data_IF_279314640121
#
_entry.id   IF_279314640121
#
_cell.length_a   1.000
_cell.length_b   1.000
_cell.length_c   1.000
_cell.angle_alpha   90.00
_cell.angle_beta   90.00
_cell.angle_gamma   90.00
#
_symmetry.space_group_name_H-M   'P 1'
#
loop_
_entity.id
_entity.type
_entity.pdbx_description
1 polymer ?
#
# COMPACT_ATOMS: atom_id res chain seq x y z
N UNK A 1 19.44 12.68 16.54
CA UNK A 1 18.82 11.14 15.95
C UNK A 1 18.14 9.82 17.00
N UNK A 2 19.05 10.20 17.95
CA UNK A 2 19.10 8.27 18.63
C UNK A 2 17.86 8.94 20.20
N UNK A 3 17.19 9.85 20.18
CA UNK A 3 15.88 10.01 20.90
C UNK A 3 15.08 9.53 19.85
N UNK A 4 15.09 10.52 18.96
CA UNK A 4 14.22 10.21 17.63
C UNK A 4 13.47 8.41 17.31
N UNK A 5 14.61 7.84 17.16
CA UNK A 5 14.46 6.16 17.07
C UNK A 5 14.06 6.05 17.78
N UNK A 6 14.50 6.11 19.57
CA UNK A 6 13.78 5.01 20.67
C UNK A 6 12.00 5.28 20.52
N UNK A 7 12.26 6.85 20.21
CA UNK A 7 10.67 7.10 20.39
C UNK A 7 9.91 6.78 19.33
N UNK A 8 10.22 6.24 18.13
CA UNK A 8 9.65 5.54 16.92
C UNK A 8 9.30 4.38 17.45
N UNK A 9 10.56 3.59 17.87
CA UNK A 9 10.90 2.23 18.29
C UNK A 9 9.91 1.95 19.26
N UNK A 10 9.42 2.52 19.97
CA UNK A 10 8.62 2.33 21.02
C UNK A 10 7.22 2.74 21.23
N UNK A 11 6.79 3.26 20.28
CA UNK A 11 5.79 3.49 19.33
C UNK A 11 5.39 2.28 19.00
N UNK A 12 6.12 2.08 17.66
CA UNK A 12 5.88 0.87 16.93
C UNK A 12 6.07 -0.33 17.71
N UNK A 13 6.71 -0.63 18.77
CA UNK A 13 7.11 -1.56 19.56
C UNK A 13 5.92 -2.22 20.34
N UNK A 14 5.59 -1.10 21.38
CA UNK A 14 3.72 -0.80 22.05
C UNK A 14 2.69 -1.41 21.10
N UNK A 15 2.68 -0.61 19.88
CA UNK A 15 1.55 -1.20 18.88
C UNK A 15 1.44 -2.01 18.62
N UNK A 16 2.69 -3.18 17.94
CA UNK A 16 2.98 -4.54 17.87
C UNK A 16 2.39 -5.17 18.70
N UNK A 17 3.08 -5.15 20.02
CA UNK A 17 3.25 -5.91 21.20
C UNK A 17 1.65 -5.93 21.31
N UNK A 18 0.68 -4.85 21.19
CA UNK A 18 -1.01 -5.07 21.40
C UNK A 18 -1.70 -5.80 20.46
N UNK A 19 -1.55 -5.71 19.53
CA UNK A 19 -1.82 -6.21 18.22
C UNK A 19 -1.42 -7.63 18.24
N UNK A 20 -0.50 -8.28 18.82
CA UNK A 20 0.34 -9.67 18.82
C UNK A 20 -0.38 -11.00 19.23
N UNK A 21 -1.30 -10.29 20.12
CA UNK A 21 -2.03 -11.69 20.90
C UNK A 21 -3.34 -12.31 20.06
N UNK A 22 -3.82 -10.99 19.32
CA UNK A 22 -4.82 -11.02 18.61
C UNK A 22 -4.61 -11.52 17.13
N UNK A 23 -3.51 -11.00 16.62
CA UNK A 23 -3.37 -11.30 15.22
C UNK A 23 -1.63 -10.96 14.55
N UNK A 24 -0.92 -12.37 15.19
CA UNK A 24 0.39 -12.34 14.76
C UNK A 24 0.63 -11.87 13.63
N UNK A 25 0.11 -11.69 12.76
CA UNK A 25 0.03 -11.58 11.12
C UNK A 25 -0.02 -9.88 10.77
N UNK A 26 -0.92 -9.86 11.32
CA UNK A 26 -1.17 -8.30 11.24
C UNK A 26 -0.02 -7.59 12.05
N UNK A 27 0.51 -7.46 12.95
CA UNK A 27 1.74 -7.45 13.97
C UNK A 27 3.15 -7.11 13.39
N UNK A 28 2.74 -8.54 12.54
CA UNK A 28 4.36 -8.35 11.79
C UNK A 28 4.23 -7.78 10.60
N UNK A 29 3.28 -7.66 9.48
CA UNK A 29 3.51 -6.62 8.28
C UNK A 29 3.59 -5.85 9.27
N UNK A 30 3.12 -5.28 9.65
CA UNK A 30 2.82 -3.46 10.40
C UNK A 30 4.41 -3.00 10.90
N UNK A 31 4.98 -3.98 12.04
CA UNK A 31 6.27 -3.74 11.81
C UNK A 31 7.01 -4.01 10.54
N UNK A 32 6.50 -5.07 9.40
CA UNK A 32 7.66 -4.61 8.22
C UNK A 32 7.40 -3.49 7.49
N UNK A 33 6.42 -2.80 7.70
CA UNK A 33 5.89 -1.77 6.98
C UNK A 33 6.69 -0.26 7.86
N UNK A 34 7.01 -0.62 9.08
CA UNK A 34 7.51 0.39 9.84
C UNK A 34 8.88 0.65 9.71
N UNK A 35 9.69 -0.66 9.75
CA UNK A 35 10.69 -1.37 9.50
C UNK A 35 11.49 -0.88 7.77
N UNK A 36 10.53 -1.00 6.75
CA UNK A 36 10.78 0.03 5.54
C UNK A 36 10.52 1.34 5.02
N UNK A 37 10.00 1.85 5.97
CA UNK A 37 9.82 3.19 6.40
C UNK A 37 10.82 3.56 7.11
N UNK A 38 11.80 3.14 7.74
CA UNK A 38 12.97 3.40 8.40
C UNK A 38 13.99 3.36 7.46
N UNK A 39 13.84 2.35 6.92
CA UNK A 39 14.95 2.27 5.98
C UNK A 39 14.93 3.68 4.98
N UNK A 40 13.58 3.66 4.17
CA UNK A 40 13.44 4.81 3.56
C UNK A 40 13.95 5.83 3.89
N UNK A 41 13.65 6.15 5.20
CA UNK A 41 14.17 7.29 6.17
C UNK A 41 15.62 7.47 6.82
N UNK A 42 15.99 6.64 5.97
CA UNK A 42 17.98 6.99 5.97
C UNK A 42 18.12 6.50 7.08
N UNK A 43 18.04 5.97 8.13
CA UNK A 43 18.04 5.63 9.48
C UNK A 43 19.84 4.97 9.10
N UNK A 44 20.65 5.05 10.25
CA UNK A 44 21.70 4.55 10.14
C UNK A 44 21.71 3.17 9.84
N UNK A 45 22.44 2.45 8.89
CA UNK A 45 22.41 0.81 8.62
C UNK A 45 22.36 0.09 9.45
N UNK A 46 23.85 0.63 10.43
CA UNK A 46 24.28 -0.64 11.83
C UNK A 46 22.60 -0.48 12.73
N UNK A 47 22.26 0.44 13.09
CA UNK A 47 20.65 0.35 13.37
C UNK A 47 19.68 -0.21 13.51
N UNK A 48 19.40 -0.35 11.89
CA UNK A 48 18.45 -1.41 11.17
C UNK A 48 18.91 -2.82 11.30
N UNK A 49 20.28 -2.90 10.80
CA UNK A 49 20.63 -4.55 10.76
C UNK A 49 20.43 -4.54 12.41
N UNK A 50 21.06 -4.20 13.06
CA UNK A 50 20.77 -4.56 14.28
C UNK A 50 19.32 -5.22 14.86
N UNK A 51 18.27 -4.09 14.81
CA UNK A 51 16.69 -4.34 14.91
C UNK A 51 16.64 -5.41 14.09
N UNK A 52 17.20 -5.66 13.22
CA UNK A 52 16.52 -6.96 12.18
C UNK A 52 17.45 -8.08 12.79
N UNK A 53 18.19 -7.98 13.31
CA UNK A 53 18.92 -9.37 14.03
C UNK A 53 18.48 -9.47 15.08
N UNK A 54 17.94 -8.64 16.05
CA UNK A 54 16.90 -9.10 17.33
C UNK A 54 15.82 -10.04 16.89
N UNK A 55 15.25 -8.79 16.20
CA UNK A 55 13.47 -8.94 15.25
C UNK A 55 13.95 -10.85 14.90
N UNK A 56 14.85 -11.12 13.79
CA UNK A 56 15.36 -12.85 13.52
C UNK A 56 15.36 -13.68 14.40
N UNK A 57 16.29 -13.15 15.53
CA UNK A 57 16.29 -14.20 16.51
C UNK A 57 15.23 -14.31 17.62
N UNK A 58 14.59 -13.22 17.35
CA UNK A 58 12.89 -13.34 18.22
C UNK A 58 11.91 -14.16 17.50
N UNK A 59 11.92 -14.36 16.02
CA UNK A 59 10.98 -14.93 15.70
C UNK A 59 11.71 -16.18 15.17
N UNK A 60 12.90 -16.52 14.98
CA UNK A 60 13.78 -18.21 15.37
C UNK A 60 13.05 -18.76 16.59
N UNK A 61 13.41 -17.97 17.75
CA UNK A 61 12.79 -18.27 19.16
C UNK A 61 11.61 -18.89 19.63
N UNK A 62 10.72 -17.67 18.83
CA UNK A 62 9.41 -17.75 18.75
C UNK A 62 9.24 -19.29 17.64
N UNK A 63 8.98 -19.47 16.74
CA UNK A 63 9.16 -20.45 16.19
C UNK A 63 9.68 -22.35 16.79
N UNK A 64 10.61 -22.21 17.09
CA UNK A 64 11.36 -23.32 18.28
C UNK A 64 10.55 -23.57 19.30
N UNK A 65 9.85 -22.09 19.88
CA UNK A 65 8.86 -22.43 20.90
C UNK A 65 7.80 -22.93 20.50
N UNK A 66 7.51 -22.44 19.14
CA UNK A 66 5.58 -23.25 19.07
C UNK A 66 6.28 -24.78 18.51
N UNK A 67 7.05 -24.65 17.80
CA UNK A 67 7.46 -26.48 17.49
C UNK A 67 7.74 -27.35 18.64
N UNK A 68 8.42 -27.03 19.39
CA UNK A 68 9.03 -27.70 20.86
C UNK A 68 7.58 -27.74 22.09
N UNK A 69 7.23 -26.90 21.83
CA UNK A 69 5.78 -27.24 23.27
C UNK A 69 5.04 -28.05 23.41
N UNK A 70 5.43 -29.25 24.34
CA UNK A 70 4.25 -29.73 24.50
C UNK A 70 2.31 -30.17 24.59
N UNK A 71 1.96 -31.10 24.00
CA UNK A 71 0.52 -30.86 24.06
C UNK A 71 0.14 -30.74 25.45
N UNK A 72 0.64 -30.81 26.57
CA UNK A 72 0.18 -30.77 27.72
C UNK A 72 0.35 -28.94 28.18
N UNK A 73 1.03 -28.43 27.80
CA UNK A 73 1.38 -27.13 28.00
C UNK A 73 0.52 -26.55 27.00
N UNK A 74 0.09 -26.47 26.06
CA UNK A 74 -1.02 -26.08 25.59
C UNK A 74 -2.33 -25.67 25.60
N UNK A 75 -2.76 -26.33 26.92
CA UNK A 75 -3.62 -26.43 27.92
C UNK A 75 -3.67 -24.92 28.16
N UNK A 76 -2.68 -24.78 29.10
CA UNK A 76 -2.41 -23.17 29.69
C UNK A 76 -2.25 -22.27 28.98
N UNK A 77 -2.15 -22.28 27.58
CA UNK A 77 -1.50 -20.98 26.56
C UNK A 77 -2.84 -20.66 26.16
N UNK A 78 -2.98 -19.69 25.23
CA UNK A 78 -4.14 -18.81 25.41
C UNK A 78 -4.43 -19.28 23.86
N UNK A 79 -6.12 -19.60 23.29
CA UNK A 79 -6.19 -19.94 22.07
C UNK A 79 -5.60 -19.96 20.64
N UNK A 80 -5.22 -18.72 20.77
CA UNK A 80 -4.53 -18.23 19.89
C UNK A 80 -3.33 -18.53 19.35
N UNK A 81 -2.18 -19.20 20.67
CA UNK A 81 -0.90 -19.95 20.29
C UNK A 81 -1.24 -20.82 19.68
N UNK A 82 -2.67 -22.04 20.06
CA UNK A 82 -2.65 -22.99 19.23
C UNK A 82 -2.99 -23.28 17.84
N UNK A 83 -3.74 -21.98 17.97
CA UNK A 83 -4.28 -22.00 16.19
C UNK A 83 -2.75 -21.29 15.47
N UNK A 84 -1.91 -20.66 16.04
CA UNK A 84 -0.61 -20.37 15.38
C UNK A 84 0.20 -21.66 15.10
N UNK A 85 0.44 -22.93 15.90
CA UNK A 85 0.92 -24.11 16.12
C UNK A 85 0.34 -24.54 14.93
N UNK A 86 -0.90 -24.77 15.04
CA UNK A 86 -1.78 -25.66 13.69
C UNK A 86 -1.36 -24.82 12.52
N UNK A 87 -1.44 -23.73 12.35
CA UNK A 87 -1.28 -22.92 11.02
C UNK A 87 0.17 -23.40 10.42
N UNK A 88 1.36 -23.65 11.62
CA UNK A 88 2.34 -23.56 11.12
C UNK A 88 2.95 -25.32 10.74
N UNK A 89 2.51 -26.02 11.83
CA UNK A 89 2.28 -27.27 11.49
C UNK A 89 2.14 -27.61 10.14
N UNK A 90 0.73 -27.52 9.90
CA UNK A 90 0.04 -27.39 8.42
C UNK A 90 0.89 -27.05 7.35
N UNK A 91 1.86 -25.95 7.30
CA UNK A 91 2.57 -25.33 6.39
C UNK A 91 3.42 -26.38 6.13
N UNK A 92 4.55 -26.63 7.31
CA UNK A 92 5.49 -27.58 7.48
C UNK A 92 5.44 -29.26 6.78
N UNK A 93 4.29 -29.69 7.76
CA UNK A 93 4.18 -31.26 7.29
C UNK A 93 2.80 -30.99 6.10
N UNK A 94 2.32 -30.71 6.05
CA UNK A 94 1.25 -30.63 4.55
C UNK A 94 2.34 -31.12 3.44
N UNK A 95 3.50 -31.32 3.53
CA UNK A 95 4.18 -31.76 2.37
C UNK A 95 4.44 -33.33 2.43
N UNK A 96 4.13 -33.64 2.99
CA UNK A 96 4.22 -35.20 4.20
C UNK A 96 3.71 -36.25 3.96
N UNK A 97 2.74 -35.82 4.64
CA UNK A 97 1.73 -37.15 4.89
C UNK A 97 0.43 -36.58 4.19
N UNK A 98 0.16 -35.68 3.48
CA UNK A 98 -0.89 -35.99 2.56
C UNK A 98 -1.51 -37.22 1.39
N UNK A 99 -0.43 -38.70 1.43
CA UNK A 99 -0.65 -39.71 0.51
C UNK A 99 -1.40 -40.48 1.09
N UNK A 100 -2.44 -40.93 0.73
CA UNK A 100 -3.00 -42.36 1.09
C UNK A 100 -1.81 -43.54 0.45
N UNK A 101 -1.99 -44.51 1.35
CA UNK A 101 -1.57 -46.05 0.37
C UNK A 101 -1.42 -45.89 -0.44
N UNK A 102 -2.53 -45.58 -1.29
CA UNK A 102 -2.79 -45.54 -2.25
C UNK A 102 -2.05 -44.74 -3.69
N UNK A 103 -1.29 -43.86 -2.87
CA UNK A 103 -0.50 -42.73 -3.53
C UNK A 103 -1.37 -41.22 -3.83
N UNK A 104 -2.82 -41.36 -2.95
CA UNK A 104 -3.87 -40.46 -3.39
C UNK A 104 -3.93 -39.48 -2.73
N UNK A 105 -3.83 -38.19 -2.94
CA UNK A 105 -3.72 -36.78 -1.74
C UNK A 105 -4.89 -37.22 -1.39
N UNK A 106 -4.79 -37.00 0.23
CA UNK A 106 -5.89 -37.17 1.16
C UNK A 106 -6.29 -35.82 1.77
N UNK A 107 -7.55 -34.89 0.92
CA UNK A 107 -7.99 -33.77 1.54
C UNK A 107 -8.64 -34.29 2.81
N UNK A 108 -8.18 -33.11 4.18
CA UNK A 108 -8.48 -33.37 5.54
C UNK A 108 -9.03 -31.49 5.68
N UNK A 109 -10.07 -31.68 7.03
CA UNK A 109 -10.64 -30.40 6.79
C UNK A 109 -9.20 -29.45 7.64
N UNK A 110 -8.08 -29.62 7.62
CA UNK A 110 -6.67 -28.97 8.32
C UNK A 110 -6.13 -28.37 6.97
N UNK A 111 -6.26 -29.21 5.92
CA UNK A 111 -5.50 -28.82 4.73
C UNK A 111 -6.84 -28.37 3.60
N UNK A 112 -7.65 -28.91 3.25
CA UNK A 112 -9.23 -28.43 2.72
C UNK A 112 -8.73 -26.86 1.92
N UNK A 113 -8.93 -25.70 3.00
CA UNK A 113 -8.46 -24.15 1.83
C UNK A 113 -7.40 -24.36 1.20
N UNK A 114 -6.06 -24.65 1.88
CA UNK A 114 -5.06 -24.29 0.91
C UNK A 114 -4.98 -25.35 -0.19
N UNK A 115 -5.52 -26.79 -0.20
CA UNK A 115 -5.63 -27.83 -0.92
C UNK A 115 -6.62 -27.44 -2.10
N UNK A 116 -7.89 -26.96 -1.88
CA UNK A 116 -8.84 -26.17 -3.15
C UNK A 116 -7.96 -24.68 -3.57
N UNK A 117 -7.28 -24.21 -3.15
CA UNK A 117 -6.45 -22.86 -3.58
C UNK A 117 -5.73 -23.33 -4.41
N UNK A 118 -4.33 -24.54 -4.41
CA UNK A 118 -3.78 -25.43 -5.08
C UNK A 118 -4.63 -25.66 -6.20
N UNK A 119 -5.85 -26.13 -6.31
CA UNK A 119 -6.36 -27.00 -7.39
C UNK A 119 -6.81 -25.73 -8.07
N UNK A 120 -7.39 -24.96 -7.62
CA UNK A 120 -7.99 -23.44 -8.45
C UNK A 120 -6.84 -22.73 -9.26
N UNK A 121 -5.51 -22.84 -8.78
CA UNK A 121 -4.43 -22.44 -9.52
C UNK A 121 -3.75 -23.59 -10.74
N UNK A 122 -3.88 -24.62 -10.40
CA UNK A 122 -3.88 -25.88 -11.35
C UNK A 122 -4.75 -25.90 -12.24
N UNK A 123 -5.89 -25.56 -12.28
CA UNK A 123 -7.23 -25.90 -13.23
C UNK A 123 -6.96 -24.24 -13.88
N UNK A 124 -6.51 -23.08 -13.03
CA UNK A 124 -6.38 -22.18 -14.29
C UNK A 124 -5.53 -21.81 -15.40
N UNK A 125 -4.32 -22.94 -14.87
CA UNK A 125 -3.30 -22.61 -16.06
C UNK A 125 -2.50 -21.57 -16.61
N UNK A 126 -2.61 -21.38 -17.89
CA UNK A 126 -2.14 -19.66 -18.71
C UNK A 126 -3.07 -19.06 -18.60
N UNK A 127 -4.00 -19.21 -19.00
CA UNK A 127 -5.41 -18.68 -19.70
C UNK A 127 -7.09 -18.30 -18.73
N UNK A 128 -6.73 -19.33 -17.77
CA UNK A 128 -7.94 -19.67 -17.05
C UNK A 128 -9.04 -20.20 -17.72
N UNK A 129 -9.96 -20.37 -16.53
CA UNK A 129 -11.30 -21.05 -17.23
C UNK A 129 -12.54 -20.17 -17.80
N UNK A 130 -12.06 -18.74 -18.37
CA UNK A 130 -13.27 -17.61 -18.24
C UNK A 130 -13.88 -17.31 -16.52
N UNK A 131 -14.17 -16.30 -16.66
CA UNK A 131 -14.88 -15.57 -15.55
C UNK A 131 -16.05 -15.82 -16.03
N UNK A 132 -16.66 -16.56 -13.83
CA UNK A 132 -17.98 -17.22 -13.72
C UNK A 132 -17.66 -18.75 -13.70
N UNK A 133 -16.52 -19.11 -14.60
CA UNK A 133 -16.45 -20.40 -14.62
C UNK A 133 -15.52 -21.34 -13.73
N UNK A 134 -15.55 -20.59 -12.71
CA UNK A 134 -14.81 -21.08 -11.60
C UNK A 134 -15.61 -21.97 -10.60
N UNK A 135 -14.58 -23.06 -10.58
CA UNK A 135 -15.50 -23.93 -9.99
C UNK A 135 -15.50 -23.73 -7.80
N UNK A 136 -13.85 -23.94 -7.88
CA UNK A 136 -12.90 -23.68 -6.89
C UNK A 136 -13.75 -22.79 -5.68
N UNK A 137 -14.18 -21.96 -6.22
CA UNK A 137 -15.00 -20.58 -5.70
C UNK A 137 -16.10 -21.08 -4.39
N UNK A 138 -16.61 -22.07 -4.79
CA UNK A 138 -18.29 -22.75 -4.19
C UNK A 138 -17.68 -23.67 -3.14
N UNK A 139 -16.23 -24.32 -3.28
CA UNK A 139 -15.90 -25.25 -2.33
C UNK A 139 -14.84 -24.97 -1.49
N UNK A 140 -14.39 -23.31 -1.75
CA UNK A 140 -13.54 -22.84 -0.57
C UNK A 140 -14.23 -22.06 0.28
N UNK A 141 -14.03 -22.40 1.44
CA UNK A 141 -14.66 -21.46 2.65
C UNK A 141 -14.00 -19.84 2.35
N UNK A 142 -14.66 -18.97 2.36
CA UNK A 142 -13.44 -17.56 2.37
C UNK A 142 -12.93 -17.53 0.92
N UNK A 143 -13.41 -17.80 0.19
CA UNK A 143 -12.72 -17.74 -1.36
C UNK A 143 -13.10 -16.39 -1.60
N UNK A 144 -13.61 -15.37 -1.54
CA UNK A 144 -13.54 -14.10 -1.48
C UNK A 144 -13.05 -13.33 -0.97
N UNK A 145 -12.22 -13.66 0.36
CA UNK A 145 -11.96 -13.02 0.88
C UNK A 145 -10.13 -12.80 1.25
N UNK A 146 -10.23 -14.23 2.20
CA UNK A 146 -8.35 -14.85 1.89
C UNK A 146 -7.98 -15.37 0.71
N UNK A 147 -8.99 -16.25 -0.16
CA UNK A 147 -8.12 -17.00 -1.28
C UNK A 147 -8.40 -15.98 -2.19
N UNK A 148 -9.32 -14.90 -2.71
CA UNK A 148 -9.37 -14.40 -3.83
C UNK A 148 -8.22 -14.70 -5.25
N UNK A 149 -7.42 -14.49 -4.85
CA UNK A 149 -6.24 -14.44 -5.39
C UNK A 149 -6.11 -15.66 -6.31
N UNK A 150 -6.31 -16.56 -5.57
CA UNK A 150 -6.39 -18.33 -6.27
C UNK A 150 -7.49 -18.45 -7.01
N UNK A 151 -8.62 -17.57 -7.03
CA UNK A 151 -9.92 -17.84 -7.42
C UNK A 151 -9.92 -16.69 -8.93
N UNK A 152 -8.95 -15.80 -8.71
CA UNK A 152 -8.14 -14.26 -9.75
C UNK A 152 -7.78 -15.55 -11.18
N UNK A 153 -6.65 -15.97 -10.48
CA UNK A 153 -5.77 -17.57 -11.14
C UNK A 153 -6.80 -18.33 -12.08
N UNK A 154 -7.58 -19.25 -11.40
CA UNK A 154 -8.30 -20.40 -11.83
C UNK A 154 -9.89 -19.29 -12.51
N UNK A 155 -10.04 -18.00 -12.76
CA UNK A 155 -10.76 -17.86 -13.79
C UNK A 155 -9.97 -17.09 -15.01
N UNK A 156 -9.32 -16.45 -14.75
CA UNK A 156 -7.95 -15.84 -15.66
C UNK A 156 -6.93 -16.16 -16.03
N UNK A 157 -6.68 -17.37 -15.45
CA UNK A 157 -5.43 -17.67 -15.55
C UNK A 157 -4.43 -17.17 -14.91
N UNK A 158 -2.85 -17.48 -15.36
CA UNK A 158 -1.78 -16.91 -14.58
C UNK A 158 -1.85 -15.34 -15.27
N UNK A 159 -2.01 -15.28 -16.58
CA UNK A 159 -2.05 -14.13 -17.53
C UNK A 159 -3.02 -12.57 -16.32
N UNK A 160 -4.33 -13.39 -15.83
CA UNK A 160 -5.19 -12.18 -14.74
C UNK A 160 -4.00 -12.55 -13.26
N UNK A 161 -3.34 -12.84 -12.72
CA UNK A 161 -2.80 -13.35 -11.36
C UNK A 161 -1.57 -12.06 -11.94
N UNK A 162 -0.45 -12.29 -12.72
CA UNK A 162 0.12 -11.39 -13.26
C UNK A 162 0.21 -9.93 -13.37
N UNK A 163 -1.35 -10.19 -14.08
CA UNK A 163 -2.12 -8.44 -14.57
C UNK A 163 -2.04 -7.77 -13.28
N UNK A 164 -2.97 -8.34 -12.13
CA UNK A 164 -3.27 -8.25 -10.93
C UNK A 164 -1.86 -7.40 -10.21
N UNK A 165 -1.07 -8.43 -9.80
CA UNK A 165 0.32 -8.07 -9.12
C UNK A 165 0.42 -7.00 -10.38
N UNK A 166 0.99 -6.77 -11.00
CA UNK A 166 1.29 -5.70 -12.07
C UNK A 166 0.34 -4.34 -11.66
N UNK A 167 -0.73 -4.61 -11.57
CA UNK A 167 -1.46 -3.11 -10.74
C UNK A 167 -0.59 -2.47 -9.63
N UNK A 168 -0.81 -3.43 -8.47
CA UNK A 168 -0.05 -3.28 -6.85
C UNK A 168 1.02 -2.61 -6.90
N UNK A 169 1.88 -3.06 -8.05
CA UNK A 169 3.36 -2.61 -8.84
C UNK A 169 3.39 -1.16 -9.26
N UNK A 170 2.57 -1.01 -9.86
CA UNK A 170 2.07 0.56 -10.67
C UNK A 170 1.83 1.02 -9.93
N UNK A 171 0.75 1.01 -8.79
CA UNK A 171 0.50 1.62 -7.76
C UNK A 171 1.79 1.93 -6.43
N UNK A 172 2.31 0.96 -6.40
CA UNK A 172 3.75 1.42 -5.59
C UNK A 172 4.62 2.50 -6.03
N UNK A 173 5.05 2.34 -7.43
CA UNK A 173 5.45 3.07 -7.94
C UNK A 173 4.62 4.88 -8.18
N UNK A 174 3.54 4.75 -8.45
CA UNK A 174 3.20 5.84 -8.08
C UNK A 174 2.89 6.59 -6.78
N UNK A 175 3.13 5.59 -5.85
CA UNK A 175 3.10 6.08 -4.50
C UNK A 175 4.65 7.06 -4.71
N UNK A 176 5.37 5.79 -4.83
CA UNK A 176 7.27 6.64 -4.97
C UNK A 176 6.90 7.75 -5.58
N UNK A 177 6.28 8.13 -6.51
CA UNK A 177 6.43 9.28 -7.62
C UNK A 177 6.20 10.32 -6.65
N UNK A 178 4.93 10.18 -5.92
CA UNK A 178 3.85 11.23 -5.37
C UNK A 178 4.93 11.91 -4.20
N UNK A 179 5.68 10.74 -3.64
CA UNK A 179 6.23 11.10 -2.17
C UNK A 179 7.28 11.72 -2.91
N UNK A 180 8.36 11.91 -4.08
CA UNK A 180 9.52 12.29 -4.61
C UNK A 180 9.00 13.97 -4.87
N UNK A 181 7.14 13.98 -4.94
CA UNK A 181 7.12 15.61 -5.21
C UNK A 181 6.92 16.55 -4.13
N UNK A 182 7.21 15.85 -3.07
CA UNK A 182 6.33 16.41 -1.56
C UNK A 182 7.62 16.85 -0.78
N UNK A 183 7.50 18.19 -1.19
CA UNK A 183 9.19 18.84 -0.29
C UNK A 183 8.99 18.75 1.53
N UNK A 184 7.80 18.42 1.72
CA UNK A 184 7.67 18.28 3.65
C UNK A 184 7.68 17.08 3.73
N UNK A 185 8.74 16.86 4.92
CA UNK A 185 8.43 15.19 5.18
C UNK A 185 7.47 14.00 5.55
N UNK A 186 6.62 15.19 6.35
CA UNK A 186 5.46 14.56 7.09
C UNK A 186 4.55 14.18 5.97
N UNK A 187 4.02 15.01 4.63
CA UNK A 187 3.05 14.19 3.74
C UNK A 187 3.73 13.19 2.85
N UNK A 188 5.33 13.31 2.59
CA UNK A 188 5.91 12.28 1.98
C UNK A 188 5.67 10.80 2.67
N UNK A 189 6.34 10.74 4.21
CA UNK A 189 6.23 9.53 4.43
C UNK A 189 4.93 9.04 4.61
N UNK A 190 3.90 9.83 5.04
CA UNK A 190 2.67 9.60 5.27
C UNK A 190 2.28 9.06 4.14
N UNK A 191 2.31 9.61 2.73
CA UNK A 191 2.14 8.50 1.26
C UNK A 191 2.79 7.45 1.31
N UNK A 192 4.02 7.10 1.42
CA UNK A 192 5.24 6.33 1.17
C UNK A 192 4.16 4.77 2.27
N UNK A 193 3.30 5.16 3.79
CA UNK A 193 2.97 4.60 4.65
C UNK A 193 1.97 3.98 4.24
N UNK A 194 0.88 4.56 3.76
CA UNK A 194 -0.28 4.42 3.16
C UNK A 194 0.02 3.24 2.22
N UNK A 195 0.52 3.58 1.16
CA UNK A 195 1.08 3.04 -0.14
C UNK A 195 1.52 1.62 0.31
N UNK A 196 2.79 1.85 1.10
CA UNK A 196 3.17 0.27 1.24
C UNK A 196 2.52 -0.41 2.50
N UNK A 197 1.63 0.07 3.30
CA UNK A 197 0.71 -0.80 4.04
C UNK A 197 -0.69 -1.37 3.02
N UNK A 198 -1.07 -1.13 1.67
CA UNK A 198 -1.69 -1.66 0.77
C UNK A 198 -0.93 -2.59 -0.09
N UNK A 199 -0.05 -2.40 -0.27
CA UNK A 199 0.60 -3.06 -1.06
C UNK A 199 1.06 -4.51 -0.25
N UNK A 200 1.95 -4.09 0.59
CA UNK A 200 2.55 -5.01 1.31
C UNK A 200 1.09 -5.52 2.17
N UNK A 201 0.59 -5.57 2.19
CA UNK A 201 -0.87 -6.70 2.73
C UNK A 201 -1.27 -7.54 1.43
N UNK A 202 -1.42 -6.77 0.26
CA UNK A 202 -1.93 -7.58 -0.85
C UNK A 202 -0.57 -8.71 -1.88
N UNK A 203 0.43 -8.61 -1.70
CA UNK A 203 1.61 -9.41 -1.77
C UNK A 203 1.35 -10.46 -0.49
N UNK A 204 1.25 -10.02 0.41
CA UNK A 204 1.08 -11.13 1.53
C UNK A 204 0.02 -12.11 1.38
N UNK A 205 -1.53 -11.50 0.75
CA UNK A 205 -2.62 -12.34 0.40
C UNK A 205 -2.13 -13.30 -0.80
N UNK A 206 -1.68 -12.61 -1.61
CA UNK A 206 -1.04 -13.35 -3.17
C UNK A 206 -0.25 -14.47 -2.63
N UNK A 207 1.04 -14.27 -1.54
CA UNK A 207 1.95 -15.32 -0.80
C UNK A 207 1.26 -16.47 -0.34
N UNK A 208 0.21 -16.10 0.22
CA UNK A 208 -0.24 -17.13 1.06
C UNK A 208 -1.30 -18.23 -0.12
N UNK A 209 -2.06 -17.45 -0.93
CA UNK A 209 -3.18 -18.10 -2.37
C UNK A 209 -2.01 -18.88 -2.85
N UNK A 210 -0.41 -18.59 -3.17
CA UNK A 210 0.27 -19.51 -3.73
C UNK A 210 0.89 -20.31 -2.83
N UNK A 211 0.76 -20.62 -1.84
CA UNK A 211 1.31 -21.28 -0.64
C UNK A 211 2.87 -21.07 -0.34
N UNK A 212 3.21 -19.62 -0.49
CA UNK A 212 4.45 -19.29 -0.36
C UNK A 212 4.72 -18.74 1.53
N UNK A 213 3.69 -19.01 2.06
CA UNK A 213 3.94 -18.29 3.49
C UNK A 213 2.42 -19.28 4.10
N UNK A 214 2.70 -19.24 5.48
CA UNK A 214 1.28 -19.97 6.18
C UNK A 214 0.20 -18.88 6.15
N UNK A 215 -1.31 -19.59 5.98
CA UNK A 215 -2.50 -18.80 6.00
C UNK A 215 -2.32 -17.66 6.93
N UNK A 216 -2.78 -16.65 6.97
CA UNK A 216 -2.24 -15.40 7.63
C UNK A 216 -4.06 -14.45 8.07
N UNK A 217 -5.05 -14.96 7.12
CA UNK A 217 -6.61 -14.23 6.75
C UNK A 217 -6.73 -12.92 6.96
N UNK A 218 -5.60 -12.63 6.10
CA UNK A 218 -5.67 -10.92 5.35
C UNK A 218 -6.29 -10.78 4.34
N UNK A 219 -7.26 -10.26 4.02
CA UNK A 219 -7.73 -9.69 2.83
C UNK A 219 -6.83 -8.87 1.95
N UNK A 220 -7.05 -9.18 0.52
CA UNK A 220 -6.36 -8.19 -0.66
C UNK A 220 -6.89 -7.17 -0.73
N UNK A 221 -6.36 -5.95 -0.51
CA UNK A 221 -7.23 -4.96 -0.54
C UNK A 221 -7.74 -4.17 -1.96
N UNK A 222 -8.77 -3.80 -1.63
CA UNK A 222 -9.74 -3.26 -3.14
C UNK A 222 -10.40 -4.49 -3.51
N UNK A 223 -10.21 -5.36 -3.86
CA UNK A 223 -10.08 -6.79 -4.65
C UNK A 223 -10.85 -7.98 -3.58
N UNK A 224 -10.54 -8.01 -2.28
CA UNK A 224 -11.31 -9.12 -1.40
C UNK A 224 -12.29 -8.74 -1.00
N UNK A 225 -13.55 -9.37 -0.77
CA UNK A 225 -14.91 -8.98 0.02
C UNK A 225 -14.96 -8.63 1.28
N UNK A 226 -14.86 -7.57 1.64
CA UNK A 226 -14.55 -6.99 2.96
C UNK A 226 -15.16 -5.80 3.90
N UNK A 227 -16.39 -5.37 4.27
CA UNK A 227 -16.74 -4.09 4.59
C UNK A 227 -15.71 -3.32 4.93
N UNK A 228 -15.09 -3.93 6.33
CA UNK A 228 -14.37 -2.96 7.32
C UNK A 228 -12.88 -2.69 5.95
N UNK A 229 -12.69 -3.73 5.92
CA UNK A 229 -10.98 -3.32 5.17
C UNK A 229 -11.06 -2.55 3.63
N UNK A 230 -12.36 -2.90 2.62
CA UNK A 230 -12.81 -1.87 1.89
C UNK A 230 -12.51 -0.37 2.34
N UNK A 231 -13.56 -0.09 3.88
CA UNK A 231 -13.73 1.33 4.41
C UNK A 231 -12.36 1.60 4.30
N UNK A 232 -11.28 0.92 4.86
CA UNK A 232 -9.72 1.08 5.57
C UNK A 232 -9.43 1.64 4.29
N UNK A 233 -9.38 0.61 3.19
CA UNK A 233 -8.67 1.14 1.61
C UNK A 233 -8.41 1.99 1.56
N UNK A 234 -10.73 2.71 1.22
CA UNK A 234 -10.72 3.97 0.85
C UNK A 234 -10.01 5.10 1.50
N UNK A 235 -9.98 5.21 2.80
CA UNK A 235 -9.03 6.08 3.37
C UNK A 235 -8.03 5.95 3.19
N UNK A 236 -7.44 4.80 2.66
CA UNK A 236 -5.63 4.94 2.52
C UNK A 236 -5.40 5.87 1.15
N UNK A 237 -6.60 5.27 -0.06
CA UNK A 237 -6.08 5.81 -1.53
C UNK A 237 -7.16 7.69 -1.13
N UNK A 238 -7.67 8.12 -0.19
CA UNK A 238 -8.04 9.30 0.03
C UNK A 238 -6.99 10.45 0.45
N UNK A 239 -5.70 9.68 1.82
CA UNK A 239 -5.07 10.03 2.15
C UNK A 239 -3.91 10.17 0.54
N UNK A 240 -3.30 9.28 0.16
CA UNK A 240 -2.38 9.28 -1.11
C UNK A 240 -3.26 10.37 -2.28
N UNK A 241 -4.11 10.18 -2.66
CA UNK A 241 -4.73 11.68 -3.74
C UNK A 241 -4.91 12.68 -2.91
N UNK A 242 -4.53 12.98 -1.63
CA UNK A 242 -5.08 14.30 -0.90
C UNK A 242 -3.68 15.10 -1.03
N UNK A 243 -2.77 14.22 -0.42
CA UNK A 243 -1.54 14.70 -0.45
C UNK A 243 -0.96 14.60 -2.18
N UNK A 244 -1.06 14.05 -3.24
CA UNK A 244 -0.89 14.30 -4.43
C UNK A 244 -1.36 15.45 -4.82
N UNK A 245 -2.71 16.16 -4.59
CA UNK A 245 -3.18 17.62 -5.22
C UNK A 245 -2.39 18.25 -4.39
N UNK A 246 -1.90 18.26 -3.53
CA UNK A 246 -0.96 18.69 -2.42
C UNK A 246 0.32 19.46 -3.13
N UNK A 247 0.48 18.40 -3.36
CA UNK A 247 2.55 18.39 -4.27
C UNK A 247 2.04 19.02 -5.25
N UNK A 248 0.94 18.87 -6.23
CA UNK A 248 1.04 19.75 -8.15
C UNK A 248 0.37 20.72 -7.42
N UNK A 249 -0.29 21.62 -6.11
CA UNK A 249 -0.68 22.93 -6.42
C UNK A 249 1.04 23.73 -6.21
N UNK A 250 1.62 22.96 -5.42
CA UNK A 250 3.39 23.58 -5.16
C UNK A 250 3.64 24.25 -6.00
N UNK A 251 3.69 22.81 -6.73
CA UNK A 251 5.01 22.75 -8.60
C UNK A 251 4.63 23.83 -9.46
N UNK A 252 2.88 24.02 -9.72
CA UNK A 252 2.49 25.06 -10.39
C UNK A 252 2.63 26.50 -10.05
N UNK A 253 3.05 26.72 -8.64
CA UNK A 253 3.10 27.92 -7.98
C UNK A 253 4.88 28.16 -7.72
N UNK A 254 5.50 26.93 -8.10
CA UNK A 254 6.87 27.53 -8.65
C UNK A 254 7.25 27.67 -9.71
N UNK A 255 6.53 27.15 -10.93
CA UNK A 255 6.82 26.99 -12.34
C UNK A 255 6.37 28.90 -13.11
N UNK A 256 5.24 29.21 -11.74
CA UNK A 256 4.53 30.46 -11.88
C UNK A 256 5.24 32.01 -11.65
N UNK A 257 6.14 31.29 -10.12
CA UNK A 257 7.29 32.27 -9.81
C UNK A 257 8.52 32.34 -10.68
N UNK A 258 8.71 31.26 -11.29
CA UNK A 258 10.08 31.23 -12.19
C UNK A 258 9.53 31.99 -13.62
N UNK A 259 8.85 32.10 -14.25
CA UNK A 259 8.34 32.82 -15.31
C UNK A 259 7.93 33.96 -15.27
N UNK A 260 7.73 34.21 -13.78
CA UNK A 260 8.04 35.65 -13.17
C UNK A 260 8.79 36.05 -12.81
N UNK A 261 9.94 35.91 -12.71
CA UNK A 261 11.37 36.23 -12.55
C UNK A 261 12.46 36.40 -13.60
N UNK A 262 12.11 35.39 -15.17
CA UNK A 262 12.86 35.99 -16.00
C UNK A 262 11.64 37.03 -17.08
N UNK A 263 11.84 38.31 -16.68
CA UNK A 263 11.76 39.39 -17.49
C UNK A 263 12.99 39.13 -18.93
N UNK A 264 11.84 38.57 -19.79
CA UNK A 264 12.72 38.80 -20.95
C UNK A 264 13.61 39.71 -21.53
N UNK A 265 14.76 39.30 -21.58
CA UNK A 265 16.03 39.61 -21.98
C UNK A 265 15.75 40.69 -23.15
N UNK A 266 15.61 42.51 -22.90
CA UNK A 266 15.17 43.12 -24.31
C UNK A 266 16.81 43.00 -25.11
N UNK A 267 17.22 42.09 -25.87
CA UNK A 267 17.89 42.45 -26.95
C UNK A 267 17.22 41.71 -28.48
N UNK A 268 15.84 42.98 -28.89
CA UNK A 268 15.48 42.63 -30.19
C UNK A 268 15.16 43.68 -30.94
N UNK A 269 15.92 44.79 -30.63
CA UNK A 269 16.07 46.20 -31.58
C UNK A 269 15.55 46.02 -33.04
N UNK A 270 14.10 45.86 -33.56
CA UNK A 270 14.13 46.14 -35.25
C UNK A 270 14.96 47.44 -35.78
N UNK A 271 16.14 47.23 -36.41
CA UNK A 271 16.74 48.77 -37.01
C UNK A 271 16.00 48.77 -38.10
N UNK A 272 15.79 50.79 -38.02
CA UNK A 272 14.97 51.00 -38.78
C UNK A 272 14.80 50.95 -40.31
N UNK A 273 13.60 51.64 -40.66
CA UNK A 273 14.14 52.36 -41.67
C UNK A 273 12.12 53.33 -41.52
N UNK A 274 12.87 53.96 -41.89
CA UNK A 274 11.95 55.75 -42.22
C UNK A 274 10.75 55.53 -43.60
N UNK A 275 9.77 56.13 -42.61
CA UNK A 275 9.01 57.02 -43.33
C UNK A 275 8.11 58.33 -42.94
N UNK A 276 8.61 59.32 -43.07
CA UNK A 276 7.66 60.60 -43.04
C UNK A 276 6.98 60.84 -43.76
N UNK A 277 5.44 61.11 -43.53
CA UNK A 277 4.43 62.03 -44.18
C UNK A 277 2.53 62.01 -42.78
N UNK A 278 2.69 63.12 -42.34
CA UNK A 278 2.55 64.33 -42.27
C UNK A 278 0.61 64.49 -42.47
N UNK A 279 0.01 65.07 -41.91
CA UNK A 279 -0.85 66.15 -42.10
C UNK A 279 -2.16 65.84 -40.81
N UNK A 280 -1.78 66.54 -40.08
CA UNK A 280 -2.83 67.43 -39.72
C UNK A 280 -4.55 67.53 -39.33
N UNK A 281 -4.67 68.07 -38.49
CA UNK A 281 -6.07 68.59 -37.65
C UNK A 281 -7.01 67.39 -37.57
N UNK A 282 -7.92 67.82 -35.95
CA UNK A 282 -8.25 68.79 -35.93
C UNK A 282 -8.63 69.06 -34.47
N UNK A 283 -9.29 70.06 -33.72
CA UNK A 283 -9.40 70.32 -32.66
C UNK A 283 -11.21 69.70 -32.39
N UNK A 284 -11.39 69.83 -31.18
CA UNK A 284 -12.68 70.50 -30.34
C UNK A 284 -13.52 68.91 -29.45
N UNK A 285 -13.67 69.04 -28.53
CA UNK A 285 -14.56 69.48 -27.42
C UNK A 285 -14.75 69.48 -25.99
N UNK A 286 -13.84 69.73 -25.00
CA UNK A 286 -14.69 69.48 -23.80
C UNK A 286 -15.84 70.15 -23.40
N UNK A 287 -17.06 69.61 -22.77
CA UNK A 287 -16.98 69.57 -21.60
C UNK A 287 -17.65 68.66 -20.70
N UNK A 288 -17.81 68.61 -19.18
CA UNK A 288 -18.46 68.33 -18.02
C UNK A 288 -18.65 66.88 -17.54
N UNK A 289 -18.12 66.77 -16.45
CA UNK A 289 -17.99 67.02 -14.48
C UNK A 289 -19.54 66.06 -14.45
N UNK A 290 -19.28 65.61 -13.34
CA UNK A 290 -19.99 65.18 -12.53
C UNK A 290 -19.78 64.12 -11.46
N UNK A 291 -18.89 63.58 -10.40
CA UNK A 291 -19.67 63.61 -8.92
C UNK A 291 -20.58 63.20 -8.51
N UNK A 292 -19.92 62.05 -8.15
CA UNK A 292 -20.84 61.25 -6.89
C UNK A 292 -20.33 60.02 -6.21
N UNK A 293 -19.92 60.47 -5.17
CA UNK A 293 -19.11 60.08 -4.17
C UNK A 293 -20.33 59.54 -3.46
N UNK A 294 -20.17 57.87 -3.12
CA UNK A 294 -21.50 57.96 -1.29
C UNK A 294 -20.64 56.84 -0.94
N UNK A 295 -20.12 57.59 0.13
CA UNK A 295 -19.75 56.90 1.74
C UNK A 295 -20.87 56.19 1.88
N UNK A 296 -21.58 55.20 2.66
CA UNK A 296 -21.96 54.80 3.45
C UNK A 296 -21.26 53.82 4.42
N UNK A 297 -21.49 54.15 5.66
CA UNK A 297 -21.03 54.22 7.16
C UNK A 297 -21.62 52.97 7.72
N UNK A 298 -20.59 52.00 8.70
CA UNK A 298 -21.60 51.40 9.64
C UNK A 298 -22.73 51.60 10.61
N UNK A 299 -23.61 50.71 10.70
CA UNK A 299 -24.16 50.28 12.02
C UNK A 299 -24.37 49.30 11.99
N UNK A 300 -24.41 48.43 12.89
CA UNK A 300 -24.72 47.85 14.34
C UNK A 300 -24.72 46.27 14.09
#
# INVERSE_FOLDING_TARGET
ENQIFKYILIGVGLTCVLILPENFSTAFMLFGVCFLMMFIGQLPFGKLAKLAGILMLALVLFLVLLKFTPAAITQYLPDRFVTWQGRLERFFDGHKDNLDESGTYKITDDNYQVTHAKIAIARGGVLGQMPGHGQQRDFLPQAYSDFIYAIIIEELGIVGGIFVLLLYIMLLVRVGMIARKCDKSFPKFLVLGCGLLVVVQALANMAVAVNLVPVTGQPMPLVSRGGTSTLISCIYFGIILSVSRFGANIGNEDEEEEDTENPENPSDEPSGETINQAVEGEKEDNPLSAVETITVESKV
#
